data_IF_288067013728
#
_entry.id   IF_288067013728
#
_cell.length_a   1.000
_cell.length_b   1.000
_cell.length_c   1.000
_cell.angle_alpha   90.00
_cell.angle_beta   90.00
_cell.angle_gamma   90.00
#
_symmetry.space_group_name_H-M   'P 1'
#
loop_
_entity.id
_entity.type
_entity.pdbx_description
1 polymer ?
#
# COMPACT_ATOMS: atom_id res chain seq x y z
N UNK A 1 74.27 36.29 -26.29
CA UNK A 1 74.09 37.40 -25.61
C UNK A 1 73.57 38.41 -25.27
N UNK A 2 73.36 38.73 -23.91
CA UNK A 2 72.48 40.00 -23.68
C UNK A 2 70.98 39.77 -23.64
N UNK A 3 70.37 39.20 -22.35
CA UNK A 3 70.10 39.87 -21.31
C UNK A 3 69.64 41.25 -21.40
N UNK A 4 68.67 41.49 -20.63
CA UNK A 4 68.28 42.36 -19.83
C UNK A 4 67.12 43.56 -20.69
N UNK A 5 65.84 44.16 -20.33
CA UNK A 5 65.58 44.62 -18.78
C UNK A 5 64.43 45.17 -19.07
N UNK A 6 63.50 45.73 -17.72
CA UNK A 6 62.74 46.80 -17.57
C UNK A 6 61.33 47.00 -18.41
N UNK A 7 60.20 47.61 -17.36
CA UNK A 7 59.93 48.24 -16.13
C UNK A 7 58.71 48.30 -16.08
N UNK A 8 58.65 47.83 -14.48
CA UNK A 8 57.29 48.21 -13.77
C UNK A 8 56.69 49.94 -14.38
N UNK A 9 55.16 50.19 -14.43
CA UNK A 9 54.83 51.17 -13.46
C UNK A 9 53.19 51.37 -13.68
N UNK A 10 52.50 51.58 -12.77
CA UNK A 10 51.25 52.04 -13.20
C UNK A 10 50.52 53.17 -13.31
N UNK A 11 49.08 52.98 -14.01
CA UNK A 11 48.63 54.45 -13.99
C UNK A 11 46.60 53.74 -14.01
N UNK A 12 46.28 53.90 -13.53
CA UNK A 12 44.74 54.02 -13.54
C UNK A 12 44.04 55.28 -13.96
N UNK A 13 42.89 55.07 -14.84
CA UNK A 13 42.05 55.67 -15.35
C UNK A 13 40.75 55.03 -15.75
N UNK A 14 39.35 55.79 -15.61
CA UNK A 14 38.15 54.98 -15.14
C UNK A 14 37.25 55.79 -16.61
N UNK A 15 35.77 54.65 -16.14
CA UNK A 15 34.70 54.86 -16.42
C UNK A 15 34.35 54.81 -18.01
N UNK A 16 34.19 53.69 -18.30
CA UNK A 16 32.27 53.71 -18.66
C UNK A 16 31.74 52.53 -19.40
N UNK A 17 30.48 52.12 -18.77
CA UNK A 17 29.96 51.26 -19.07
C UNK A 17 29.13 51.66 -20.11
N UNK A 18 28.19 50.29 -21.08
CA UNK A 18 27.01 50.02 -21.45
C UNK A 18 27.53 49.10 -22.00
N UNK A 19 25.87 48.22 -21.59
CA UNK A 19 25.94 46.89 -21.59
C UNK A 19 25.23 46.57 -23.14
N UNK A 20 25.40 44.85 -23.02
CA UNK A 20 24.64 44.10 -24.47
C UNK A 20 25.31 43.39 -24.94
N UNK A 21 25.73 42.24 -24.74
CA UNK A 21 25.90 41.53 -26.41
C UNK A 21 25.50 39.84 -25.60
N UNK A 22 24.17 39.80 -27.11
CA UNK A 22 23.40 38.73 -26.95
C UNK A 22 24.64 37.78 -27.61
N UNK A 23 25.34 36.34 -27.40
CA UNK A 23 25.41 35.68 -28.38
C UNK A 23 24.67 33.99 -28.15
N UNK A 24 24.20 33.71 -29.35
CA UNK A 24 23.42 32.22 -29.72
C UNK A 24 24.57 31.68 -29.98
N UNK A 25 24.58 29.92 -28.91
CA UNK A 25 25.31 29.06 -29.41
C UNK A 25 24.08 28.15 -28.84
N UNK A 26 24.13 26.46 -29.41
CA UNK A 26 22.95 26.33 -29.71
C UNK A 26 22.83 24.93 -28.55
N UNK A 27 21.18 24.71 -28.50
CA UNK A 27 20.94 23.69 -27.07
C UNK A 27 20.81 22.09 -28.18
N UNK A 28 21.31 21.34 -28.24
CA UNK A 28 20.87 20.37 -28.17
C UNK A 28 19.50 19.81 -27.42
N UNK A 29 18.46 19.37 -28.04
CA UNK A 29 17.32 18.92 -26.95
C UNK A 29 17.39 18.17 -25.86
N UNK A 30 17.70 18.40 -24.60
CA UNK A 30 17.65 18.13 -23.34
C UNK A 30 16.62 17.17 -23.19
N UNK A 31 16.79 15.83 -22.86
CA UNK A 31 15.46 15.16 -22.49
C UNK A 31 15.27 15.96 -20.73
N UNK A 32 13.86 16.65 -21.24
CA UNK A 32 13.32 16.97 -19.26
C UNK A 32 13.42 16.18 -18.30
N UNK A 33 14.31 15.94 -17.76
CA UNK A 33 14.61 15.64 -16.19
C UNK A 33 13.25 15.85 -16.04
N UNK A 34 11.70 15.18 -15.67
CA UNK A 34 11.10 15.77 -14.36
C UNK A 34 11.43 15.98 -12.82
N UNK A 35 11.78 17.06 -12.58
CA UNK A 35 12.42 17.46 -11.35
C UNK A 35 11.73 16.90 -10.11
N UNK A 36 12.26 15.69 -9.78
CA UNK A 36 11.94 15.41 -7.88
C UNK A 36 11.51 16.84 -7.28
N UNK A 37 11.04 18.04 -7.12
CA UNK A 37 10.41 18.64 -6.18
C UNK A 37 9.05 19.23 -6.19
N UNK A 38 8.36 18.18 -6.07
CA UNK A 38 6.82 18.89 -5.38
C UNK A 38 6.47 18.08 -3.95
N UNK A 39 6.71 18.73 -2.90
CA UNK A 39 6.23 18.51 -1.62
C UNK A 39 5.00 17.79 -1.96
N UNK A 40 5.19 16.70 -2.11
CA UNK A 40 3.91 15.64 -1.70
C UNK A 40 3.21 16.10 -0.41
N UNK A 41 2.24 16.98 -0.66
CA UNK A 41 1.85 17.63 0.92
C UNK A 41 1.30 16.03 1.88
N UNK A 42 2.26 15.92 3.07
CA UNK A 42 1.54 15.04 3.96
C UNK A 42 0.38 15.14 4.06
N UNK A 43 -0.87 14.77 3.50
CA UNK A 43 -1.99 14.18 4.04
C UNK A 43 -1.97 12.68 4.49
N UNK A 44 -1.05 12.54 5.57
CA UNK A 44 -1.22 11.81 6.81
C UNK A 44 -2.70 12.00 7.76
N UNK A 45 -3.79 11.16 7.12
CA UNK A 45 -5.06 11.81 8.16
C UNK A 45 -4.01 11.18 9.47
N UNK A 46 -3.73 12.79 10.10
CA UNK A 46 -3.64 12.45 11.96
C UNK A 46 -4.16 11.07 12.31
N UNK A 47 -3.00 10.33 13.25
CA UNK A 47 -3.55 8.95 14.08
C UNK A 47 -4.68 8.96 14.72
N UNK A 48 -5.96 8.42 14.21
CA UNK A 48 -7.59 8.90 14.47
C UNK A 48 -7.20 8.23 15.82
N UNK A 49 -7.24 9.47 16.53
CA UNK A 49 -7.98 9.63 18.28
C UNK A 49 -8.84 8.55 18.15
N UNK A 50 -9.06 7.74 18.80
CA UNK A 50 -9.33 6.37 19.09
C UNK A 50 -10.01 5.13 17.66
N UNK A 51 -8.77 4.59 17.40
CA UNK A 51 -8.52 3.28 16.76
C UNK A 51 -8.63 2.21 18.10
N UNK A 52 -9.93 0.98 18.07
CA UNK A 52 -10.18 0.50 18.69
C UNK A 52 -9.50 -1.28 18.28
N UNK A 53 -9.90 -1.90 19.12
CA UNK A 53 -9.10 -3.77 18.48
C UNK A 53 -10.52 -4.48 18.29
N UNK A 54 -10.74 -4.93 18.01
CA UNK A 54 -12.07 -6.20 18.38
C UNK A 54 -11.48 -7.53 17.91
N UNK A 55 -11.50 -8.68 19.18
CA UNK A 55 -11.35 -9.57 19.12
C UNK A 55 -12.37 -10.67 18.38
N UNK A 56 -12.27 -11.48 17.76
CA UNK A 56 -12.81 -12.46 16.80
C UNK A 56 -12.95 -13.95 17.69
N UNK A 57 -13.50 -13.76 18.94
CA UNK A 57 -14.04 -14.54 19.81
C UNK A 57 -14.48 -15.91 19.46
N UNK A 58 -15.05 -16.23 18.40
CA UNK A 58 -15.50 -17.64 18.07
C UNK A 58 -14.69 -17.90 17.12
N UNK A 59 -13.55 -17.54 17.17
CA UNK A 59 -12.25 -18.28 15.85
C UNK A 59 -10.78 -18.14 16.87
N UNK A 60 -11.06 -19.57 17.06
CA UNK A 60 -8.93 -19.71 17.38
C UNK A 60 -8.27 -20.17 16.49
N UNK A 61 -6.99 -19.77 16.49
CA UNK A 61 -6.11 -21.04 16.12
C UNK A 61 -5.72 -22.30 17.31
N UNK A 62 -4.66 -23.23 16.67
CA UNK A 62 -4.77 -24.01 17.40
C UNK A 62 -3.52 -23.95 18.91
N UNK A 63 -3.18 -23.05 18.97
CA UNK A 63 -2.73 -22.34 19.93
C UNK A 63 -3.49 -21.37 21.34
N UNK A 64 -4.70 -21.46 20.65
CA UNK A 64 -5.94 -20.66 21.68
C UNK A 64 -5.77 -19.55 21.01
N UNK A 65 -5.17 -19.07 20.34
CA UNK A 65 -4.93 -17.52 19.35
C UNK A 65 -6.21 -16.81 19.01
N UNK A 66 -6.86 -15.94 19.69
CA UNK A 66 -7.56 -15.31 18.71
C UNK A 66 -7.37 -14.25 17.62
N UNK A 67 -7.82 -13.83 16.53
CA UNK A 67 -7.30 -12.90 15.12
C UNK A 67 -8.37 -11.62 16.53
N UNK A 68 -7.30 -10.35 15.71
CA UNK A 68 -7.48 -8.87 16.57
C UNK A 68 -8.11 -8.05 15.29
N UNK A 69 -8.66 -7.43 14.83
CA UNK A 69 -8.96 -6.85 14.03
C UNK A 69 -8.52 -5.17 14.50
N UNK A 70 -8.46 -4.29 13.63
CA UNK A 70 -8.25 -3.01 14.17
C UNK A 70 -9.76 -2.61 13.57
N UNK A 71 -9.96 -1.52 14.47
CA UNK A 71 -11.23 -0.80 13.89
C UNK A 71 -11.18 0.80 14.02
N UNK A 72 -10.80 1.38 12.88
CA UNK A 72 -10.84 2.66 12.45
C UNK A 72 -11.86 3.26 12.19
N UNK A 73 -12.59 4.44 13.03
CA UNK A 73 -14.28 4.86 12.80
C UNK A 73 -13.67 5.81 11.79
N UNK A 74 -12.72 6.22 11.81
CA UNK A 74 -12.34 7.18 10.03
C UNK A 74 -12.00 6.88 8.63
N UNK A 75 -11.89 5.38 8.34
CA UNK A 75 -11.96 4.39 7.64
C UNK A 75 -12.98 4.16 7.05
N UNK A 76 -13.32 4.36 5.65
CA UNK A 76 -14.04 4.44 4.41
C UNK A 76 -14.39 3.41 3.55
N UNK A 77 -15.33 3.18 2.96
CA UNK A 77 -15.40 2.17 1.69
C UNK A 77 -14.49 2.29 1.02
N UNK A 78 -13.79 1.73 -0.16
CA UNK A 78 -13.04 2.47 -0.84
C UNK A 78 -13.84 2.03 -2.17
N UNK A 79 -13.63 3.11 -3.27
CA UNK A 79 -14.09 2.48 -4.39
C UNK A 79 -13.22 0.87 -5.20
N UNK A 80 -13.51 0.11 -5.87
CA UNK A 80 -12.57 -1.07 -6.60
C UNK A 80 -11.26 -0.72 -7.20
N UNK A 81 -11.34 0.13 -7.58
CA UNK A 81 -10.20 0.79 -8.38
C UNK A 81 -9.04 1.33 -7.25
N UNK A 82 -9.85 2.24 -5.90
CA UNK A 82 -8.64 2.56 -5.02
C UNK A 82 -8.33 1.08 -3.74
N UNK A 83 -9.18 -0.25 -3.88
CA UNK A 83 -8.58 -1.13 -3.10
C UNK A 83 -7.62 -1.68 -3.82
N UNK A 84 -8.11 -1.88 -5.70
CA UNK A 84 -6.36 -2.37 -6.20
C UNK A 84 -5.67 -1.47 -5.96
N UNK A 85 -5.67 -0.21 -6.20
CA UNK A 85 -4.26 0.70 -5.84
C UNK A 85 -3.76 0.27 -4.69
N UNK A 86 -4.60 0.40 -3.66
CA UNK A 86 -3.82 -0.20 -2.39
C UNK A 86 -3.48 -1.48 -2.58
N UNK A 87 -3.83 -2.65 -2.57
CA UNK A 87 -3.33 -3.85 -2.95
C UNK A 87 -2.04 -4.38 -3.52
N UNK A 88 -1.75 -2.98 -5.06
CA UNK A 88 -0.45 -3.15 -5.50
C UNK A 88 0.23 -2.27 -4.86
N UNK A 89 0.18 -1.82 -3.85
CA UNK A 89 1.58 -1.06 -2.66
C UNK A 89 1.70 -1.74 -1.76
N UNK A 90 0.75 -3.04 -1.15
CA UNK A 90 0.93 -3.74 -0.18
C UNK A 90 1.74 -5.28 -0.60
N UNK A 91 2.43 -5.51 0.36
CA UNK A 91 3.72 -6.81 -0.06
C UNK A 91 3.08 -8.04 1.07
N UNK A 92 1.62 -8.20 1.59
CA UNK A 92 1.37 -8.96 2.65
C UNK A 92 1.62 -10.46 1.88
N UNK A 93 1.18 -10.52 0.48
CA UNK A 93 1.21 -11.24 -0.38
C UNK A 93 2.77 -12.31 -0.34
N UNK A 94 3.81 -11.86 0.14
CA UNK A 94 4.89 -12.06 0.19
C UNK A 94 5.37 -12.42 1.35
N UNK A 95 4.68 -12.64 2.17
CA UNK A 95 4.42 -13.55 3.26
C UNK A 95 4.33 -14.84 3.22
N UNK A 96 5.73 -15.86 4.14
CA UNK A 96 4.94 -17.25 3.95
C UNK A 96 4.22 -17.85 4.95
N UNK A 97 3.21 -18.97 4.79
CA UNK A 97 2.58 -19.70 5.17
C UNK A 97 3.58 -20.10 5.95
N UNK A 98 2.89 -20.58 7.36
CA UNK A 98 3.89 -21.19 8.40
C UNK A 98 3.35 -21.95 9.37
N UNK A 99 2.76 -23.05 8.95
CA UNK A 99 1.82 -23.89 10.30
C UNK A 99 2.87 -24.09 11.67
N UNK A 100 2.34 -23.67 12.60
CA UNK A 100 0.85 -23.15 13.19
C UNK A 100 1.60 -21.44 13.31
N UNK A 101 2.67 -21.05 13.38
CA UNK A 101 3.16 -19.53 13.24
C UNK A 101 2.63 -18.04 12.77
N UNK A 102 2.10 -18.48 11.62
CA UNK A 102 1.76 -17.80 10.20
C UNK A 102 0.52 -18.44 9.50
N UNK A 103 -0.37 -18.48 9.68
CA UNK A 103 -1.78 -19.36 9.20
C UNK A 103 -2.37 -18.13 8.20
N UNK A 104 -3.64 -18.70 7.50
CA UNK A 104 -4.91 -17.48 6.40
C UNK A 104 -5.31 -16.66 7.62
N UNK A 105 -5.50 -16.80 9.28
CA UNK A 105 -5.90 -15.53 9.66
C UNK A 105 -4.90 -14.71 10.16
N UNK A 106 -3.78 -14.95 9.93
CA UNK A 106 -2.01 -14.01 10.26
C UNK A 106 -2.10 -13.37 9.08
N UNK A 107 -2.17 -13.70 7.58
CA UNK A 107 -2.96 -12.97 6.52
C UNK A 107 -3.80 -11.89 6.80
N UNK A 108 -4.65 -12.29 6.87
CA UNK A 108 -5.95 -11.38 7.28
C UNK A 108 -5.89 -10.38 8.02
N UNK A 109 -5.00 -10.42 9.30
CA UNK A 109 -4.99 -9.62 10.48
C UNK A 109 -4.01 -8.70 9.93
N UNK A 110 -2.95 -8.96 9.15
CA UNK A 110 -1.72 -8.23 8.62
C UNK A 110 -2.58 -7.54 7.67
N UNK A 111 -3.36 -7.95 6.35
CA UNK A 111 -3.95 -7.31 5.53
C UNK A 111 -4.62 -6.16 6.15
N UNK A 112 -5.75 -6.42 6.64
CA UNK A 112 -6.75 -5.60 7.63
C UNK A 112 -6.09 -4.73 8.40
N UNK A 113 -4.96 -4.37 8.91
CA UNK A 113 -4.77 -3.32 10.01
C UNK A 113 -3.92 -3.14 8.78
N UNK A 114 -2.94 -3.20 8.10
CA UNK A 114 -2.41 -2.20 6.76
C UNK A 114 -3.50 -1.29 5.79
N UNK A 115 -4.92 -1.85 5.86
CA UNK A 115 -5.94 -0.96 5.33
C UNK A 115 -6.19 -0.26 6.15
N UNK A 116 -6.74 -0.25 7.31
CA UNK A 116 -7.29 0.33 8.76
C UNK A 116 -6.11 1.78 8.40
N UNK A 117 -4.98 1.43 8.34
CA UNK A 117 -4.33 2.24 9.04
C UNK A 117 -4.16 3.29 7.92
N UNK A 118 -4.40 3.30 6.56
CA UNK A 118 -4.45 4.25 5.21
C UNK A 118 -5.81 4.57 5.38
N UNK A 119 -6.43 4.26 6.15
CA UNK A 119 -8.58 4.98 6.52
C UNK A 119 -9.10 3.64 5.27
N UNK A 120 -8.79 2.54 4.81
CA UNK A 120 -9.25 2.06 4.21
C UNK A 120 -10.24 0.89 4.95
N UNK A 121 -11.54 0.35 5.17
CA UNK A 121 -12.27 -0.42 5.48
C UNK A 121 -11.97 -1.86 5.00
N UNK A 122 -11.66 -2.55 5.86
CA UNK A 122 -11.51 -4.47 5.51
C UNK A 122 -11.94 -4.99 6.46
N UNK A 123 -12.60 -6.22 6.49
CA UNK A 123 -12.83 -7.15 6.68
C UNK A 123 -12.57 -8.64 7.22
N UNK A 124 -12.35 -9.17 8.18
CA UNK A 124 -12.41 -10.70 8.32
C UNK A 124 -13.06 -11.46 7.65
N UNK A 125 -13.23 -12.58 6.57
CA UNK A 125 -14.48 -13.52 6.02
C UNK A 125 -13.73 -14.68 6.44
N UNK A 126 -13.97 -15.35 7.47
CA UNK A 126 -14.55 -16.71 7.73
C UNK A 126 -15.19 -17.56 7.07
N UNK A 127 -14.45 -18.88 6.12
CA UNK A 127 -15.08 -19.58 5.49
C UNK A 127 -14.88 -21.02 5.82
N UNK A 128 -16.14 -21.77 6.28
CA UNK A 128 -16.72 -23.17 6.43
C UNK A 128 -16.68 -23.84 5.25
N UNK A 129 -15.98 -25.55 4.94
CA UNK A 129 -16.30 -26.23 4.19
C UNK A 129 -17.38 -26.83 4.68
N UNK A 130 -18.65 -27.70 3.59
CA UNK A 130 -19.13 -28.62 3.65
C UNK A 130 -18.26 -30.28 3.93
N UNK A 131 -18.84 -30.92 5.50
CA UNK A 131 -17.76 -31.71 6.04
C UNK A 131 -16.26 -31.67 6.07
N UNK A 132 -16.09 -30.62 6.63
CA UNK A 132 -14.53 -30.20 7.01
C UNK A 132 -14.52 -29.20 8.25
N UNK A 133 -13.54 -30.08 8.91
CA UNK A 133 -13.27 -28.88 10.44
C UNK A 133 -12.63 -28.13 10.17
N UNK A 134 -11.15 -28.59 9.13
CA UNK A 134 -10.91 -27.16 9.19
C UNK A 134 -11.47 -25.74 8.18
N UNK A 135 -11.15 -24.95 8.37
CA UNK A 135 -12.20 -23.87 7.26
C UNK A 135 -10.76 -23.21 6.94
N UNK A 136 -11.25 -21.88 6.31
CA UNK A 136 -10.33 -20.79 5.96
C UNK A 136 -10.42 -19.09 6.10
N UNK A 137 -9.58 -18.53 5.85
CA UNK A 137 -9.79 -16.96 6.53
C UNK A 137 -9.10 -16.05 5.65
N UNK A 138 -10.27 -15.36 5.10
CA UNK A 138 -9.68 -14.31 3.72
C UNK A 138 -10.31 -12.47 3.57
N UNK A 139 -9.66 -11.92 3.55
CA UNK A 139 -9.88 -10.29 3.54
C UNK A 139 -11.30 -9.79 2.93
N UNK A 140 -12.27 -8.82 3.24
CA UNK A 140 -13.62 -8.70 2.10
C UNK A 140 -13.06 -7.50 2.19
N UNK A 141 -13.42 -6.75 1.49
CA UNK A 141 -13.52 -5.41 1.40
C UNK A 141 -15.10 -4.56 1.08
N UNK A 142 -15.98 -3.41 1.40
CA UNK A 142 -16.65 -3.30 1.25
C UNK A 142 -16.95 -2.25 0.44
N UNK A 143 -16.68 -2.30 -1.40
CA UNK A 143 -16.38 -1.23 -2.39
C UNK A 143 -17.65 -0.87 -2.78
N UNK A 144 -17.57 0.15 -2.53
CA UNK A 144 -18.72 1.40 -3.18
C UNK A 144 -19.47 1.06 -4.08
N UNK A 145 -18.85 0.62 -5.66
CA UNK A 145 -19.02 0.73 -7.12
C UNK A 145 -19.10 -1.16 -7.47
N UNK A 146 -18.28 -1.85 -6.46
CA UNK A 146 -18.60 -3.63 -6.63
C UNK A 146 -18.89 -4.21 -5.88
N UNK A 147 -19.42 -3.89 -4.95
CA UNK A 147 -19.84 -4.63 -3.51
C UNK A 147 -19.23 -5.28 -3.23
N UNK A 148 -18.83 -6.49 -2.34
CA UNK A 148 -18.06 -7.34 -1.38
C UNK A 148 -16.97 -8.02 -2.41
N UNK A 149 -15.94 -7.33 -1.98
CA UNK A 149 -14.32 -7.96 -2.78
C UNK A 149 -13.86 -8.43 -1.92
N UNK A 150 -13.72 -9.97 -1.86
CA UNK A 150 -12.82 -11.10 -1.14
C UNK A 150 -11.55 -11.29 -1.80
N UNK A 151 -10.51 -11.26 -0.93
CA UNK A 151 -8.78 -11.04 -0.87
C UNK A 151 -8.35 -11.96 -0.01
N UNK A 152 -7.82 -13.22 -0.99
CA UNK A 152 -6.91 -13.94 -0.33
C UNK A 152 -5.53 -13.87 -0.65
N UNK A 153 -4.71 -13.93 -0.08
CA UNK A 153 -3.44 -13.95 -0.16
C UNK A 153 -2.55 -14.69 0.36
N UNK A 154 -3.63 -16.16 0.78
CA UNK A 154 -2.24 -17.22 1.76
C UNK A 154 -1.73 -18.25 0.73
N UNK A 155 -2.02 -18.11 -0.49
CA UNK A 155 -1.06 -18.55 -1.69
C UNK A 155 0.14 -18.65 -2.47
N UNK A 156 0.69 -17.11 -1.81
CA UNK A 156 1.71 -16.60 -2.49
C UNK A 156 1.06 -16.09 -3.85
N UNK A 157 -0.06 -15.91 -3.69
CA UNK A 157 -0.26 -15.03 -5.35
C UNK A 157 -2.01 -14.58 -4.50
N UNK A 158 -2.30 -13.44 -4.88
CA UNK A 158 -3.60 -12.47 -4.68
C UNK A 158 -4.53 -12.78 -5.47
N UNK A 159 -5.26 -13.89 -5.07
CA UNK A 159 -7.00 -13.90 -5.52
C UNK A 159 -7.99 -13.27 -4.98
N UNK A 160 -8.58 -12.72 -6.07
CA UNK A 160 -9.75 -11.76 -6.02
C UNK A 160 -11.07 -12.45 -6.28
N UNK A 161 -11.73 -12.41 -5.34
CA UNK A 161 -13.01 -13.45 -5.47
C UNK A 161 -14.66 -12.53 -5.37
N UNK A 162 -15.52 -12.89 -6.13
CA UNK A 162 -16.92 -11.63 -5.49
C UNK A 162 -17.94 -12.47 -5.44
N UNK A 163 -19.28 -12.00 -4.67
CA UNK A 163 -20.35 -13.13 -4.65
C UNK A 163 -20.04 -14.79 -4.15
N UNK A 164 -19.42 -14.53 -3.08
CA UNK A 164 -18.75 -15.92 -2.50
C UNK A 164 -20.17 -15.95 -1.76
N UNK A 165 -20.53 -17.11 -2.02
CA UNK A 165 -21.83 -17.76 -1.29
C UNK A 165 -21.97 -19.56 -1.00
N UNK A 166 -22.66 -20.07 -0.41
CA UNK A 166 -22.96 -21.26 0.26
C UNK A 166 -23.27 -21.78 -1.28
N UNK A 167 -22.56 -23.12 -1.41
CA UNK A 167 -22.93 -24.23 -2.56
C UNK A 167 -21.58 -24.26 -3.76
N UNK A 168 -21.18 -22.99 -3.74
CA UNK A 168 -19.86 -22.38 -4.56
C UNK A 168 -18.28 -23.50 -4.05
N UNK A 169 -17.73 -23.63 -5.02
CA UNK A 169 -16.69 -24.89 -5.03
C UNK A 169 -15.50 -23.11 -4.89
N UNK A 170 -14.64 -23.48 -3.62
CA UNK A 170 -13.41 -22.85 -3.54
C UNK A 170 -12.32 -23.36 -4.16
N UNK A 171 -11.60 -23.10 -4.99
CA UNK A 171 -10.86 -23.49 -5.23
C UNK A 171 -10.49 -25.38 -4.96
N UNK A 172 -9.29 -25.87 -4.61
CA UNK A 172 -9.26 -26.92 -4.28
C UNK A 172 -9.73 -27.08 -2.53
N UNK A 173 -10.13 -26.34 -1.71
CA UNK A 173 -10.57 -26.36 -0.78
C UNK A 173 -11.53 -26.98 -0.13
N UNK A 174 -13.15 -26.88 -1.29
CA UNK A 174 -13.51 -27.60 -0.85
C UNK A 174 -15.77 -26.74 -1.54
N UNK A 175 -16.78 -27.00 -1.05
CA UNK A 175 -17.39 -26.25 -1.42
C UNK A 175 -17.64 -25.61 0.22
N UNK A 176 -18.08 -24.23 -0.31
CA UNK A 176 -18.66 -23.45 1.14
C UNK A 176 -19.66 -23.94 1.52
N UNK A 177 -19.90 -24.09 3.19
CA UNK A 177 -20.93 -24.20 3.36
C UNK A 177 -21.39 -22.94 4.49
N UNK A 178 -20.82 -22.21 4.57
CA UNK A 178 -21.05 -21.14 5.16
C UNK A 178 -19.83 -19.64 4.97
N UNK A 179 -19.99 -18.54 4.99
CA UNK A 179 -18.76 -17.20 5.25
C UNK A 179 -19.68 -16.72 5.96
N UNK A 180 -18.88 -16.33 6.84
CA UNK A 180 -19.22 -15.24 8.37
C UNK A 180 -18.01 -14.10 7.93
N UNK A 181 -18.40 -13.17 8.16
CA UNK A 181 -17.72 -11.70 7.99
C UNK A 181 -18.49 -11.06 9.47
N UNK A 182 -16.77 -10.55 9.81
CA UNK A 182 -16.38 -9.92 10.72
C UNK A 182 -15.87 -7.95 10.33
N UNK A 183 -16.31 -7.29 11.30
CA UNK A 183 -15.70 -6.00 10.87
C UNK A 183 -14.72 -5.20 12.36
#
# INVERSE_FOLDING_TARGET
MGGREKSITRIVASLTAIFLIGLLAGQFAEAQEISKTQPVSNVIPANPANVKYNTITDRADTLDRHPVLMDNPSAHNPSYQELMAFLKSDDTVNNKYDYPNYTCANFVVDLQHKAESKGINCGYAGINFRGKETGHAINVFPTTDAGLVYVDLTGGKMIISKNLRKGMKYFNMGVIESVKIYW
#
